data_IF_668645765739
#
_entry.id   IF_668645765739
#
_cell.length_a   1.000
_cell.length_b   1.000
_cell.length_c   1.000
_cell.angle_alpha   90.00
_cell.angle_beta   90.00
_cell.angle_gamma   90.00
#
_symmetry.space_group_name_H-M   'P 1'
#
loop_
_entity.id
_entity.type
_entity.pdbx_description
1 polymer ?
#
# COMPACT_ATOMS: atom_id res chain seq x y z
N UNK A 1 52.12 -32.16 -10.63
CA UNK A 1 51.26 -31.96 -9.79
C UNK A 1 51.18 -30.12 -8.83
N UNK A 2 52.56 -29.72 -9.02
CA UNK A 2 52.22 -28.19 -9.07
C UNK A 2 51.74 -27.26 -10.30
N UNK A 3 51.68 -27.81 -11.24
CA UNK A 3 50.97 -27.08 -12.66
C UNK A 3 49.73 -27.32 -12.65
N UNK A 4 49.08 -28.65 -12.44
CA UNK A 4 47.58 -29.01 -12.39
C UNK A 4 47.18 -28.12 -11.43
N UNK A 5 47.59 -28.00 -9.94
CA UNK A 5 47.16 -27.10 -9.01
C UNK A 5 46.96 -26.12 -9.03
N UNK A 6 48.07 -24.94 -10.19
CA UNK A 6 47.79 -23.64 -10.32
C UNK A 6 46.99 -23.62 -11.81
N UNK A 7 46.70 -24.64 -12.34
CA UNK A 7 45.33 -24.84 -13.27
C UNK A 7 43.97 -25.03 -12.57
N UNK A 8 44.09 -25.75 -11.59
CA UNK A 8 42.28 -25.56 -10.85
C UNK A 8 42.26 -24.78 -10.05
N UNK A 9 43.48 -23.50 -9.74
CA UNK A 9 43.44 -22.05 -8.90
C UNK A 9 42.75 -21.32 -9.31
N UNK A 10 43.31 -21.46 -10.95
CA UNK A 10 42.76 -20.47 -11.73
C UNK A 10 41.31 -20.65 -12.20
N UNK A 11 40.75 -21.73 -12.52
CA UNK A 11 39.54 -22.37 -12.78
C UNK A 11 38.16 -21.90 -11.64
N UNK A 12 39.12 -21.88 -10.51
CA UNK A 12 38.47 -21.63 -9.42
C UNK A 12 37.78 -20.26 -9.36
N UNK A 13 39.07 -19.70 -9.92
CA UNK A 13 38.94 -18.10 -9.54
C UNK A 13 38.27 -17.30 -10.94
N UNK A 14 37.64 -17.83 -12.12
CA UNK A 14 36.75 -17.60 -13.14
C UNK A 14 35.48 -17.87 -13.32
N UNK A 15 34.99 -18.83 -12.23
CA UNK A 15 33.56 -19.02 -11.58
C UNK A 15 32.55 -17.83 -10.74
N UNK A 16 33.06 -16.70 -10.44
CA UNK A 16 32.55 -16.14 -9.68
C UNK A 16 31.99 -14.33 -10.52
N UNK A 17 32.01 -14.08 -11.79
CA UNK A 17 31.23 -13.32 -12.57
C UNK A 17 29.53 -13.52 -12.63
N UNK A 18 28.85 -13.09 -11.54
CA UNK A 18 27.40 -13.08 -11.89
C UNK A 18 27.32 -11.56 -13.22
N UNK A 19 27.06 -11.29 -14.08
CA UNK A 19 26.99 -9.91 -14.47
C UNK A 19 25.83 -9.22 -13.45
N UNK A 20 26.07 -7.80 -13.17
CA UNK A 20 25.27 -7.21 -12.03
C UNK A 20 24.54 -6.53 -13.22
N UNK A 21 24.30 -6.35 -14.50
CA UNK A 21 22.74 -6.17 -15.57
C UNK A 21 21.83 -6.90 -14.82
N UNK A 22 21.76 -7.85 -14.24
CA UNK A 22 20.56 -8.83 -13.88
C UNK A 22 20.58 -8.71 -12.86
N UNK A 23 20.51 -7.68 -11.57
CA UNK A 23 20.48 -7.25 -10.23
C UNK A 23 20.41 -6.32 -10.12
N UNK A 24 20.88 -4.90 -10.71
CA UNK A 24 20.68 -3.70 -10.72
C UNK A 24 19.54 -3.27 -10.80
N UNK A 25 18.83 -2.53 -10.17
CA UNK A 25 17.66 -1.42 -9.95
C UNK A 25 17.93 -0.42 -10.67
N UNK A 26 16.65 -0.26 -11.62
CA UNK A 26 17.29 1.08 -12.47
C UNK A 26 18.47 0.87 -13.61
N UNK A 27 18.94 0.17 -14.07
CA UNK A 27 19.48 0.24 -15.34
C UNK A 27 19.49 1.41 -16.31
N UNK A 28 18.48 1.60 -16.60
CA UNK A 28 17.67 2.73 -17.60
C UNK A 28 17.60 4.20 -17.35
N UNK A 29 18.97 4.46 -16.22
CA UNK A 29 19.35 5.89 -15.88
C UNK A 29 20.03 6.81 -16.87
N UNK A 30 20.72 5.70 -17.40
CA UNK A 30 21.31 6.58 -18.80
C UNK A 30 20.78 6.59 -20.07
N UNK A 31 19.80 6.54 -19.85
CA UNK A 31 18.63 6.50 -20.76
C UNK A 31 17.75 7.69 -20.58
N UNK A 32 17.31 7.30 -19.45
CA UNK A 32 16.89 9.36 -18.91
C UNK A 32 18.04 10.18 -18.92
N UNK A 33 19.48 10.50 -19.18
CA UNK A 33 20.28 11.34 -19.26
C UNK A 33 20.28 11.73 -20.29
N UNK A 34 19.68 11.20 -21.45
CA UNK A 34 19.79 12.19 -22.99
C UNK A 34 18.44 12.18 -23.22
N UNK A 35 17.86 13.55 -22.82
CA UNK A 35 16.87 14.57 -23.92
C UNK A 35 15.67 14.75 -23.53
N UNK A 36 15.50 13.10 -22.55
CA UNK A 36 13.55 13.19 -22.54
C UNK A 36 13.49 13.64 -20.90
N UNK A 37 13.36 15.03 -20.37
CA UNK A 37 12.44 15.32 -19.16
C UNK A 37 11.41 15.05 -20.19
N UNK A 38 11.44 13.32 -19.11
CA UNK A 38 9.68 13.40 -19.47
C UNK A 38 9.43 14.56 -18.32
N UNK A 39 8.51 15.20 -18.35
CA UNK A 39 7.82 15.84 -17.36
C UNK A 39 6.83 14.71 -17.31
N UNK A 40 6.82 14.01 -15.72
CA UNK A 40 5.58 13.13 -15.31
C UNK A 40 4.55 14.39 -15.27
N UNK A 41 3.50 14.25 -16.24
CA UNK A 41 2.83 14.95 -16.24
C UNK A 41 1.95 14.85 -14.89
N UNK A 42 2.21 15.50 -13.65
CA UNK A 42 1.31 15.43 -12.60
C UNK A 42 -0.05 15.66 -13.15
N UNK A 43 -1.05 14.74 -13.92
CA UNK A 43 -2.02 14.92 -13.98
C UNK A 43 -2.44 15.09 -12.84
N UNK A 44 -2.79 15.79 -12.08
CA UNK A 44 -3.94 16.05 -10.81
C UNK A 44 -4.79 15.32 -11.11
N UNK A 45 -5.25 14.46 -11.67
CA UNK A 45 -6.31 14.11 -12.25
C UNK A 45 -7.00 12.55 -12.44
N UNK A 46 -5.91 11.71 -11.80
CA UNK A 46 -6.52 10.34 -11.22
C UNK A 46 -6.46 10.29 -9.79
N UNK A 47 -7.52 10.11 -9.11
CA UNK A 47 -7.87 9.60 -7.97
C UNK A 47 -7.65 8.27 -7.45
N UNK A 48 -6.57 8.27 -6.68
CA UNK A 48 -6.42 6.31 -6.72
C UNK A 48 -7.42 5.73 -6.41
N UNK A 49 -7.02 4.90 -7.27
CA UNK A 49 -8.39 3.35 -7.38
C UNK A 49 -8.00 1.87 -6.62
N UNK A 50 -8.77 1.98 -5.57
CA UNK A 50 -8.34 0.79 -4.69
C UNK A 50 -8.28 -0.51 -5.32
N UNK A 51 -7.18 -1.37 -5.01
CA UNK A 51 -6.37 -2.92 -5.73
C UNK A 51 -6.34 -3.57 -5.13
N UNK A 52 -6.06 -4.50 -5.12
CA UNK A 52 -6.10 -5.89 -4.18
C UNK A 52 -4.81 -5.96 -3.40
N UNK A 53 -4.75 -6.43 -2.15
CA UNK A 53 -3.53 -5.89 -1.01
C UNK A 53 -3.73 -4.34 -0.40
N UNK A 54 -4.48 -3.94 -0.78
CA UNK A 54 -4.81 -2.52 -0.18
C UNK A 54 -5.12 -2.69 1.40
N UNK A 55 -5.02 -1.93 2.40
CA UNK A 55 -5.80 -1.96 3.56
C UNK A 55 -7.10 -0.47 3.93
N UNK A 56 -7.89 -0.72 4.21
CA UNK A 56 -8.21 -0.11 4.21
C UNK A 56 -8.93 0.29 5.83
N UNK A 57 -8.40 1.65 5.83
CA UNK A 57 -9.37 2.10 7.79
C UNK A 57 -10.50 2.12 7.21
N UNK A 58 -11.36 2.15 7.61
CA UNK A 58 -13.14 1.92 7.98
C UNK A 58 -13.75 2.70 9.37
N UNK A 59 -14.28 3.43 9.54
CA UNK A 59 -14.78 3.44 11.02
C UNK A 59 -16.24 4.29 11.03
N UNK A 60 -16.77 3.43 11.84
CA UNK A 60 -18.48 4.06 11.56
C UNK A 60 -18.93 4.16 13.02
N UNK A 61 -19.67 5.56 12.47
CA UNK A 61 -19.90 6.31 13.64
C UNK A 61 -21.46 6.43 13.72
N UNK A 62 -21.98 6.15 14.92
CA UNK A 62 -23.47 6.29 14.79
C UNK A 62 -24.23 7.29 16.38
N UNK A 63 -25.07 7.93 16.00
CA UNK A 63 -25.59 8.84 17.08
C UNK A 63 -26.50 8.12 18.08
N UNK A 64 -26.85 6.59 17.88
CA UNK A 64 -27.36 5.36 18.50
C UNK A 64 -26.03 4.55 19.07
N UNK A 65 -26.10 4.91 20.72
CA UNK A 65 -25.18 3.95 21.79
C UNK A 65 -25.49 2.83 21.69
N UNK A 66 -26.43 2.46 21.10
CA UNK A 66 -26.99 0.65 21.00
C UNK A 66 -26.07 0.21 20.13
N UNK A 67 -26.53 0.68 18.79
CA UNK A 67 -25.95 0.60 17.37
C UNK A 67 -25.16 0.47 16.39
N UNK A 68 -23.77 0.86 17.90
CA UNK A 68 -22.35 1.57 17.60
C UNK A 68 -21.27 -0.02 17.75
N UNK A 69 -22.71 -1.40 18.69
CA UNK A 69 -21.54 -2.03 18.91
C UNK A 69 -20.93 -3.03 18.27
N UNK A 70 -21.58 -3.74 17.04
CA UNK A 70 -21.15 -4.56 16.00
C UNK A 70 -19.68 -3.69 15.23
N UNK A 71 -19.68 -2.50 14.97
CA UNK A 71 -18.60 -2.01 14.31
C UNK A 71 -17.50 -1.68 15.52
N UNK A 72 -17.71 -1.44 16.79
CA UNK A 72 -17.03 -0.99 17.98
C UNK A 72 -16.28 -2.07 18.61
N UNK A 73 -16.25 -3.40 17.81
CA UNK A 73 -15.41 -4.22 18.28
C UNK A 73 -14.27 -4.65 18.31
N UNK A 74 -13.76 -3.65 16.89
CA UNK A 74 -12.60 -3.69 16.33
C UNK A 74 -12.04 -2.30 17.05
N UNK A 75 -13.02 -1.30 17.61
CA UNK A 75 -12.15 -0.15 18.20
C UNK A 75 -11.59 -0.35 19.74
N UNK A 76 -11.90 -1.78 20.06
CA UNK A 76 -11.32 -1.73 21.85
C UNK A 76 -9.79 -1.81 22.12
N UNK A 77 -9.13 -2.01 21.55
CA UNK A 77 -7.58 -1.62 21.86
C UNK A 77 -7.30 0.30 21.31
N UNK A 78 -7.56 1.12 22.54
CA UNK A 78 -7.37 1.87 22.50
C UNK A 78 -6.44 3.13 22.42
N UNK A 79 -5.10 1.93 22.03
CA UNK A 79 -3.35 1.98 22.06
C UNK A 79 -2.63 1.63 21.54
N UNK A 80 -3.20 0.63 19.92
CA UNK A 80 -2.46 0.01 19.67
C UNK A 80 -2.45 0.82 18.26
N UNK A 81 -3.07 2.38 17.76
CA UNK A 81 -3.04 2.68 16.61
C UNK A 81 -1.79 3.30 16.39
N UNK A 82 -1.25 4.15 17.35
CA UNK A 82 0.28 4.09 17.03
C UNK A 82 1.43 3.45 16.02
N UNK A 83 0.84 2.39 15.74
CA UNK A 83 2.10 1.61 15.43
C UNK A 83 1.46 1.00 14.12
N UNK A 84 2.28 1.19 13.43
CA UNK A 84 2.65 0.09 11.66
C UNK A 84 1.15 -0.59 11.77
N UNK A 85 2.09 -1.96 12.36
CA UNK A 85 1.52 -3.25 12.78
C UNK A 85 -0.15 -2.76 13.50
N UNK A 86 -0.23 -1.63 14.38
CA UNK A 86 -1.79 -1.48 14.94
C UNK A 86 -2.51 -1.42 13.67
N UNK A 87 -2.16 -0.24 12.85
CA UNK A 87 -2.53 0.39 11.59
C UNK A 87 -3.13 -0.80 10.97
N UNK A 88 -2.50 -1.83 10.48
CA UNK A 88 -2.20 -3.02 10.08
C UNK A 88 -3.72 -3.95 10.27
N UNK A 89 -3.35 -4.56 11.82
CA UNK A 89 -4.58 -5.08 12.40
C UNK A 89 -6.00 -4.63 12.45
N UNK A 90 -6.27 -3.12 12.57
CA UNK A 90 -6.79 -2.66 12.61
C UNK A 90 -7.70 -2.06 11.36
N UNK A 91 -7.25 -2.72 10.13
CA UNK A 91 -7.70 -2.37 8.78
C UNK A 91 -8.65 -3.70 7.67
N UNK A 92 -8.88 -2.97 7.18
CA UNK A 92 -9.77 -4.06 6.04
C UNK A 92 -8.78 -4.44 4.78
N UNK A 93 -8.13 -5.38 4.46
CA UNK A 93 -7.97 -5.92 3.73
C UNK A 93 -8.52 -6.16 2.54
N UNK A 94 -8.30 -5.24 1.14
CA UNK A 94 -8.77 -5.80 0.15
C UNK A 94 -7.86 -7.39 -0.53
N UNK A 95 -8.81 -8.23 -0.50
CA UNK A 95 -8.63 -9.47 -1.28
C UNK A 95 -8.42 -9.64 -2.52
N UNK A 96 -7.67 -10.83 -3.13
CA UNK A 96 -6.97 -10.38 -4.39
C UNK A 96 -8.37 -10.64 -5.57
N UNK A 97 -9.67 -11.11 -5.24
CA UNK A 97 -10.97 -10.71 -5.99
C UNK A 97 -11.39 -9.42 -5.90
N UNK A 98 -10.74 -8.49 -4.83
CA UNK A 98 -11.06 -7.17 -5.04
C UNK A 98 -12.23 -6.77 -3.95
N UNK A 99 -12.40 -7.50 -2.54
CA UNK A 99 -13.59 -7.30 -1.69
C UNK A 99 -13.03 -7.24 -0.58
N UNK A 100 -13.95 -6.44 -0.05
CA UNK A 100 -13.05 -6.48 1.69
C UNK A 100 -14.47 -7.31 2.53
N UNK A 101 -14.17 -7.80 4.04
CA UNK A 101 -15.36 -8.38 4.69
C UNK A 101 -15.42 -7.55 5.50
N UNK A 102 -16.62 -7.04 5.57
CA UNK A 102 -17.09 -6.15 6.34
C UNK A 102 -18.01 -6.46 7.56
N UNK A 103 -17.89 -6.24 8.98
CA UNK A 103 -19.27 -6.79 9.89
C UNK A 103 -20.68 -6.44 9.59
N UNK A 104 -21.05 -7.64 10.06
CA UNK A 104 -22.86 -7.41 9.65
C UNK A 104 -23.41 -7.61 8.43
N UNK A 105 -22.39 -6.79 7.18
CA UNK A 105 -22.72 -6.51 5.82
C UNK A 105 -22.18 -7.59 5.02
N UNK A 106 -21.43 -8.04 5.09
CA UNK A 106 -20.70 -9.26 4.85
C UNK A 106 -19.22 -8.76 3.39
N UNK A 107 -19.32 -9.29 2.55
CA UNK A 107 -17.99 -8.91 1.49
C UNK A 107 -18.74 -7.82 0.63
N UNK A 108 -18.16 -6.66 0.79
CA UNK A 108 -18.24 -5.77 -0.30
C UNK A 108 -17.35 -5.51 -1.41
N UNK A 109 -17.18 -5.24 -2.52
CA UNK A 109 -16.42 -5.26 -3.88
C UNK A 109 -15.88 -3.67 -3.63
N UNK A 110 -14.67 -3.49 -4.15
CA UNK A 110 -13.81 -2.05 -3.64
C UNK A 110 -12.99 -2.07 -4.87
N UNK A 111 -12.45 -3.06 -5.07
CA UNK A 111 -11.10 -2.43 -6.43
C UNK A 111 -12.19 -1.84 -7.60
N UNK A 112 -11.28 -1.18 -8.21
CA UNK A 112 -11.62 -0.18 -9.15
C UNK A 112 -12.00 0.97 -9.30
N UNK A 113 -12.52 0.92 -7.49
CA UNK A 113 -13.26 2.03 -6.79
C UNK A 113 -12.37 3.49 -6.11
N UNK A 114 -12.70 4.60 -6.15
CA UNK A 114 -11.81 5.93 -5.56
C UNK A 114 -12.28 5.56 -4.16
N UNK A 115 -11.51 6.18 -3.01
CA UNK A 115 -11.49 6.49 -1.61
C UNK A 115 -13.07 6.46 -1.38
N UNK A 116 -13.22 7.61 -2.30
CA UNK A 116 -14.54 8.13 -1.66
C UNK A 116 -15.58 7.62 -2.67
N UNK A 117 -15.60 6.81 -3.43
CA UNK A 117 -16.45 5.70 -3.98
C UNK A 117 -16.69 4.94 -3.21
N UNK A 118 -15.78 4.29 -2.21
CA UNK A 118 -16.06 3.00 -1.59
C UNK A 118 -16.60 3.82 -0.24
N UNK A 119 -16.41 5.23 0.08
CA UNK A 119 -16.90 5.30 1.49
C UNK A 119 -18.48 5.61 1.11
N UNK A 120 -19.12 5.99 -0.28
CA UNK A 120 -20.17 6.18 -0.86
C UNK A 120 -21.15 4.82 -0.84
N UNK A 121 -20.43 3.48 -0.97
CA UNK A 121 -21.01 2.45 -1.05
C UNK A 121 -21.31 2.09 -0.23
N UNK A 122 -20.20 1.96 1.32
CA UNK A 122 -20.35 1.36 2.44
C UNK A 122 -21.50 2.40 3.48
N UNK A 123 -21.80 3.46 2.88
CA UNK A 123 -22.69 4.74 3.78
C UNK A 123 -23.61 3.94 3.29
N UNK A 124 -24.12 3.96 2.10
CA UNK A 124 -25.61 3.60 1.04
C UNK A 124 -25.55 1.76 1.88
N UNK A 125 -25.06 0.97 2.17
CA UNK A 125 -25.16 -0.36 2.71
C UNK A 125 -25.10 -0.42 4.46
N UNK A 126 -24.14 0.72 5.09
CA UNK A 126 -24.16 0.57 6.30
C UNK A 126 -26.02 1.30 6.36
N UNK A 127 -26.58 2.42 6.04
CA UNK A 127 -27.84 2.91 6.45
C UNK A 127 -28.77 1.84 5.67
N UNK A 128 -28.88 0.55 5.44
CA UNK A 128 -29.88 -0.32 5.30
C UNK A 128 -30.07 -0.83 6.48
N UNK A 129 -28.99 -1.34 7.45
CA UNK A 129 -29.12 -2.02 8.55
C UNK A 129 -29.12 -1.06 9.88
N UNK A 130 -28.52 0.50 9.82
CA UNK A 130 -28.43 1.42 10.95
C UNK A 130 -28.73 2.51 10.36
N UNK A 131 -29.65 3.60 11.52
CA UNK A 131 -30.16 4.27 11.24
C UNK A 131 -28.78 5.57 11.79
N UNK A 132 -28.94 6.92 11.41
CA UNK A 132 -27.90 8.20 11.98
C UNK A 132 -26.89 7.53 11.79
N UNK A 133 -25.95 6.90 11.08
CA UNK A 133 -24.69 6.77 10.52
C UNK A 133 -23.62 7.55 10.18
N UNK A 134 -22.73 7.74 10.14
CA UNK A 134 -21.77 8.04 9.18
C UNK A 134 -19.81 6.80 9.15
N UNK A 135 -19.69 7.29 7.91
CA UNK A 135 -18.63 6.08 7.33
C UNK A 135 -17.50 6.95 6.87
N UNK A 136 -16.63 6.67 7.41
CA UNK A 136 -14.89 7.36 7.02
C UNK A 136 -14.22 6.00 6.51
N UNK A 137 -13.79 6.66 5.58
CA UNK A 137 -12.70 5.77 4.99
C UNK A 137 -11.43 5.93 4.50
N UNK A 138 -10.13 5.31 4.35
CA UNK A 138 -8.61 5.70 4.53
C UNK A 138 -8.07 4.77 4.58
N UNK A 139 -7.11 4.74 3.10
CA UNK A 139 -6.16 4.26 2.56
C UNK A 139 -4.87 3.98 3.23
N UNK A 140 -4.67 3.44 4.10
CA UNK A 140 -3.53 3.31 5.08
C UNK A 140 -2.08 2.53 4.83
N UNK A 141 -2.03 2.20 3.83
CA UNK A 141 -1.02 0.98 3.32
C UNK A 141 -0.02 2.16 2.52
N UNK A 142 -0.33 3.19 1.85
CA UNK A 142 0.33 3.88 1.08
C UNK A 142 1.69 4.64 1.50
N UNK A 143 2.61 3.90 1.10
CA UNK A 143 4.51 3.84 1.10
C UNK A 143 4.88 4.44 -0.32
N UNK A 144 6.11 5.25 -0.11
CA UNK A 144 7.24 5.75 -1.28
C UNK A 144 8.18 5.39 -0.85
N UNK A 145 9.00 4.85 -1.99
CA UNK A 145 10.46 4.22 -2.02
C UNK A 145 11.18 5.91 -2.21
N UNK A 146 11.87 6.15 -1.35
CA UNK A 146 13.15 7.14 -1.53
C UNK A 146 14.34 6.75 -2.40
N UNK A 147 14.71 6.57 -3.26
CA UNK A 147 16.33 5.89 -3.34
C UNK A 147 17.18 7.00 -4.42
N UNK A 148 18.30 6.96 -4.03
CA UNK A 148 19.79 7.34 -5.03
C UNK A 148 20.37 8.64 -4.09
N UNK A 149 20.80 9.50 -4.33
CA UNK A 149 21.70 10.44 -3.40
C UNK A 149 20.94 11.37 -3.18
N UNK A 150 20.10 11.12 -2.24
CA UNK A 150 19.26 11.58 -0.85
C UNK A 150 19.83 11.45 0.64
N UNK A 151 19.93 12.82 0.88
CA UNK A 151 20.08 12.81 2.35
C UNK A 151 19.74 11.37 3.76
N UNK A 152 18.97 11.51 3.11
CA UNK A 152 17.71 9.91 4.29
C UNK A 152 17.29 8.92 3.13
N UNK A 153 17.65 7.93 2.30
CA UNK A 153 17.01 6.85 1.38
C UNK A 153 15.98 6.27 2.25
N UNK A 154 15.26 5.73 1.81
CA UNK A 154 14.38 4.65 2.72
C UNK A 154 12.44 4.80 2.31
N UNK A 155 12.18 3.93 2.64
CA UNK A 155 10.56 3.41 2.30
C UNK A 155 9.90 4.61 3.84
N UNK A 156 8.60 5.49 3.12
CA UNK A 156 7.80 6.21 3.50
C UNK A 156 6.58 6.50 3.48
N UNK A 157 5.64 6.13 4.81
CA UNK A 157 4.56 6.52 5.03
C UNK A 157 3.64 7.52 4.46
N UNK A 158 2.55 7.57 3.51
CA UNK A 158 2.28 8.88 3.40
C UNK A 158 0.83 8.74 3.95
N UNK A 159 -0.08 9.95 4.42
CA UNK A 159 -1.03 9.59 4.73
C UNK A 159 -2.10 10.61 4.65
N UNK A 160 -1.23 11.28 3.69
CA UNK A 160 -2.31 12.68 2.76
C UNK A 160 -2.74 12.01 1.32
N UNK A 161 -3.80 12.41 0.73
CA UNK A 161 -4.03 11.85 -0.51
C UNK A 161 -3.26 12.44 -1.72
N UNK A 162 -2.39 13.70 -1.54
CA UNK A 162 -2.18 14.42 -2.50
C UNK A 162 -0.55 14.92 -2.31
N UNK A 163 0.45 14.26 -2.67
CA UNK A 163 1.87 14.85 -2.46
C UNK A 163 2.32 15.17 -3.81
N UNK A 164 3.47 15.94 -3.42
CA UNK A 164 4.27 16.90 -3.92
C UNK A 164 5.73 16.35 -3.82
N UNK A 165 6.25 16.21 -4.64
CA UNK A 165 7.78 15.43 -4.31
C UNK A 165 8.91 16.50 -5.58
#
# INVERSE_FOLDING_TARGET
>A
MKRILFFLFIAIMASSCVSLDKVTYLQDAENYRKGDKTEFPNSHTTDYKVQAGDNLYIDVKSLDTKTSNPFLANQSMGYQMSTEAGVYLNSYLVNDSGYINFPVVGKVMVKGLTVNDVRDRLQKVVDEYFQFTTVTVKLVNFKISLLGEVERPGTYQVYQNSINV
#
